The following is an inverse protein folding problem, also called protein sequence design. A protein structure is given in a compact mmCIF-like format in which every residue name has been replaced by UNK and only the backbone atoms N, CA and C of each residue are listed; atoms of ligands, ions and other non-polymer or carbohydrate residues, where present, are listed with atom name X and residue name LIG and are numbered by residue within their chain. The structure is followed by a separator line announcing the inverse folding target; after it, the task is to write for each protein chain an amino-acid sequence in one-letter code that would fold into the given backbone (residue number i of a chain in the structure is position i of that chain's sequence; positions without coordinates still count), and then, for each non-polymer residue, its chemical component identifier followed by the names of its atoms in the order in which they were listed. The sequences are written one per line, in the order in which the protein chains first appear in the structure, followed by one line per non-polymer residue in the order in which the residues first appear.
data_IF_944745167194
#
_entry.id   IF_944745167194
#
_cell.length_a   1.000
_cell.length_b   1.000
_cell.length_c   1.000
_cell.angle_alpha   90.00
_cell.angle_beta   90.00
_cell.angle_gamma   90.00
#
_symmetry.space_group_name_H-M   'P 1'
#
loop_
_entity.id
_entity.type
_entity.pdbx_description
1 polymer ?
#
# COMPACT_ATOMS: atom_id res chain seq x y z
N UNK A 1 -30.65 6.70 -61.29
CA UNK A 1 -29.47 6.28 -59.95
C UNK A 1 -30.19 7.76 -58.64
N UNK A 2 -31.12 7.49 -58.75
CA UNK A 2 -31.85 7.76 -57.23
C UNK A 2 -32.00 7.19 -56.02
N UNK A 3 -32.10 5.84 -56.25
CA UNK A 3 -32.26 4.81 -55.17
C UNK A 3 -30.45 4.30 -54.29
N UNK A 4 -29.43 4.90 -55.29
CA UNK A 4 -27.99 4.22 -55.11
C UNK A 4 -27.43 5.02 -53.79
N UNK A 5 -27.85 6.60 -54.14
CA UNK A 5 -27.09 7.66 -53.11
C UNK A 5 -27.62 7.52 -51.76
N UNK A 6 -28.85 6.97 -50.92
CA UNK A 6 -29.74 7.14 -49.95
C UNK A 6 -29.11 5.55 -49.06
N UNK A 7 -28.56 4.53 -49.96
CA UNK A 7 -27.74 3.68 -49.38
C UNK A 7 -25.98 4.22 -48.53
N UNK A 8 -25.68 4.78 -49.60
CA UNK A 8 -24.15 5.45 -48.73
C UNK A 8 -24.37 6.09 -48.04
N UNK A 9 -25.57 7.01 -47.82
CA UNK A 9 -25.48 7.59 -46.73
C UNK A 9 -26.08 6.85 -45.07
N UNK A 10 -26.35 5.66 -45.21
CA UNK A 10 -27.01 5.12 -44.20
C UNK A 10 -25.90 4.33 -43.59
N UNK A 11 -24.69 4.20 -44.30
CA UNK A 11 -23.80 3.27 -43.97
C UNK A 11 -22.63 3.76 -42.96
N UNK A 12 -22.47 4.78 -43.16
CA UNK A 12 -21.56 6.15 -42.81
C UNK A 12 -22.57 5.85 -41.43
N UNK A 13 -23.51 5.97 -40.67
CA UNK A 13 -24.18 6.51 -39.83
C UNK A 13 -23.87 5.20 -38.78
N UNK A 14 -23.18 3.97 -38.63
CA UNK A 14 -22.80 3.18 -38.20
C UNK A 14 -21.34 2.77 -37.41
N UNK A 15 -20.53 3.80 -37.47
CA UNK A 15 -19.04 3.40 -36.95
C UNK A 15 -19.16 4.26 -36.14
N UNK A 16 -19.57 5.24 -35.19
CA UNK A 16 -19.51 5.67 -33.46
C UNK A 16 -19.49 4.26 -33.03
N UNK A 17 -18.37 3.48 -33.05
CA UNK A 17 -17.93 2.30 -31.58
C UNK A 17 -17.59 3.19 -30.58
N UNK A 18 -18.67 3.33 -29.49
CA UNK A 18 -18.67 3.61 -28.22
C UNK A 18 -17.53 3.03 -27.81
N UNK A 19 -15.97 3.31 -27.12
CA UNK A 19 -15.27 2.16 -26.75
C UNK A 19 -16.19 2.99 -25.37
N UNK A 20 -16.95 1.78 -25.09
CA UNK A 20 -17.49 1.85 -23.71
C UNK A 20 -16.22 1.28 -22.69
N UNK A 21 -15.09 2.82 -22.40
CA UNK A 21 -13.68 2.48 -21.43
C UNK A 21 -14.80 1.80 -20.62
N UNK A 22 -14.00 0.68 -20.11
CA UNK A 22 -13.73 -0.10 -18.80
C UNK A 22 -12.24 0.22 -18.32
N UNK A 23 -12.38 1.55 -18.12
CA UNK A 23 -11.43 1.84 -17.52
C UNK A 23 -12.04 3.15 -16.12
N UNK A 24 -12.21 2.22 -15.24
CA UNK A 24 -11.78 3.40 -13.72
C UNK A 24 -12.15 2.57 -12.69
N UNK A 25 -12.70 1.36 -12.82
CA UNK A 25 -13.63 1.01 -11.62
C UNK A 25 -13.24 -0.54 -10.95
N UNK A 26 -11.90 -0.39 -11.42
CA UNK A 26 -10.65 -2.13 -10.98
C UNK A 26 -10.46 -1.44 -9.44
N UNK A 27 -11.18 -2.05 -8.55
CA UNK A 27 -10.77 -1.74 -6.94
C UNK A 27 -9.98 -3.24 -6.35
N UNK A 28 -8.77 -2.08 -5.88
CA UNK A 28 -7.34 -3.11 -5.39
C UNK A 28 -8.11 -3.19 -3.79
N UNK A 29 -8.39 -4.75 -3.40
CA UNK A 29 -9.19 -4.79 -2.27
C UNK A 29 -7.73 -5.93 -1.06
N UNK A 30 -7.68 -4.94 -0.24
CA UNK A 30 -6.27 -5.23 0.63
C UNK A 30 -7.09 -5.91 2.35
N UNK A 31 -7.59 -7.37 2.41
CA UNK A 31 -7.86 -7.92 3.31
C UNK A 31 -7.20 -9.29 3.91
N UNK A 32 -7.27 -9.62 4.99
CA UNK A 32 -7.18 -10.90 6.15
C UNK A 32 -7.74 -12.04 6.18
N UNK A 33 -7.87 -13.05 5.21
CA UNK A 33 -8.83 -14.09 5.18
C UNK A 33 -8.26 -15.61 5.39
N UNK A 34 -8.34 -16.25 6.67
CA UNK A 34 -8.14 -17.69 7.14
C UNK A 34 -8.93 -18.69 7.16
N UNK A 35 -8.82 -19.27 6.10
CA UNK A 35 -9.37 -20.73 7.00
C UNK A 35 -9.53 -21.46 8.25
N UNK A 36 -11.17 -21.57 8.80
CA UNK A 36 -10.98 -21.93 10.63
C UNK A 36 -10.56 -23.21 10.14
N UNK A 37 -10.19 -23.90 11.41
CA UNK A 37 -10.33 -25.40 11.88
C UNK A 37 -11.70 -26.39 11.29
N UNK A 38 -12.81 -25.53 11.24
CA UNK A 38 -13.79 -26.51 11.38
C UNK A 38 -14.08 -25.95 9.12
N UNK A 39 -13.36 -25.64 8.46
CA UNK A 39 -13.21 -25.73 7.01
C UNK A 39 -13.94 -24.41 6.75
N UNK A 40 -14.27 -23.57 7.89
CA UNK A 40 -14.88 -22.46 6.98
C UNK A 40 -14.21 -21.27 6.67
N UNK A 41 -14.31 -20.21 5.54
CA UNK A 41 -13.48 -19.65 4.98
C UNK A 41 -14.14 -18.32 5.84
N UNK A 42 -13.23 -17.87 6.63
CA UNK A 42 -13.19 -16.24 7.10
C UNK A 42 -12.71 -15.78 7.22
N UNK A 43 -13.29 -13.91 7.09
CA UNK A 43 -12.49 -12.83 6.71
C UNK A 43 -12.30 -12.17 8.20
N UNK A 44 -10.61 -12.39 8.04
CA UNK A 44 -10.57 -11.40 10.20
C UNK A 44 -10.91 -10.03 9.94
N UNK A 45 -10.26 -9.69 8.32
CA UNK A 45 -10.82 -8.17 8.23
C UNK A 45 -10.95 -7.78 7.14
N UNK A 46 -11.87 -7.24 7.33
CA UNK A 46 -12.62 -6.47 5.92
C UNK A 46 -11.86 -5.58 4.95
N UNK A 47 -11.61 -6.07 4.11
CA UNK A 47 -10.74 -5.50 2.79
C UNK A 47 -11.22 -4.07 2.95
N UNK A 48 -10.10 -3.34 2.50
CA UNK A 48 -10.31 -1.90 2.76
C UNK A 48 -9.61 -1.36 0.98
N UNK A 49 -11.33 -1.79 0.30
CA UNK A 49 -10.89 -1.51 -1.14
C UNK A 49 -10.61 -0.04 -1.61
N UNK A 50 -9.53 0.06 -2.66
CA UNK A 50 -9.78 1.57 -3.03
C UNK A 50 -9.15 0.97 -4.38
N UNK A 51 -9.75 2.07 -4.84
CA UNK A 51 -9.63 2.16 -6.52
C UNK A 51 -7.85 2.37 -6.70
N UNK A 52 -7.68 2.16 -8.06
CA UNK A 52 -6.47 1.76 -8.56
C UNK A 52 -5.60 3.09 -8.51
N UNK A 53 -6.26 4.00 -8.58
CA UNK A 53 -6.26 5.56 -9.14
C UNK A 53 -5.58 5.57 -7.75
N UNK A 54 -6.49 5.76 -6.30
CA UNK A 54 -6.43 5.87 -4.67
C UNK A 54 -4.75 5.02 -4.72
N UNK A 55 -4.93 4.37 -4.85
CA UNK A 55 -3.88 3.16 -4.79
C UNK A 55 -2.15 4.16 -5.60
N UNK A 56 -2.59 4.16 -6.92
CA UNK A 56 -1.12 5.09 -7.38
C UNK A 56 -1.38 6.38 -6.99
N UNK A 57 -1.84 6.93 -6.53
CA UNK A 57 -1.63 8.66 -5.67
C UNK A 57 -1.28 8.09 -3.82
N UNK A 58 -1.40 6.76 -3.66
CA UNK A 58 -0.60 6.39 -2.36
C UNK A 58 0.60 6.29 -2.23
N UNK A 59 1.16 5.47 -3.60
CA UNK A 59 2.22 5.01 -3.46
C UNK A 59 3.34 6.40 -4.43
N UNK A 60 2.69 7.52 -4.93
CA UNK A 60 3.55 8.52 -5.54
C UNK A 60 3.25 9.60 -4.86
N UNK A 61 2.80 9.32 -3.18
CA UNK A 61 2.46 10.44 -1.99
C UNK A 61 3.88 10.63 -1.92
N UNK A 62 3.84 12.50 -1.40
CA UNK A 62 5.45 12.35 -0.96
C UNK A 62 6.04 11.63 0.20
N UNK A 63 4.62 11.91 1.58
CA UNK A 63 4.99 10.61 2.50
C UNK A 63 5.36 9.39 2.32
N UNK A 64 5.20 8.72 1.24
CA UNK A 64 5.28 7.39 1.01
C UNK A 64 6.12 6.76 1.68
N UNK A 65 7.30 7.22 2.25
CA UNK A 65 8.55 6.22 2.23
C UNK A 65 8.38 6.62 4.43
N UNK A 66 8.20 7.50 4.29
CA UNK A 66 7.63 7.83 6.42
C UNK A 66 6.73 7.25 6.40
N UNK A 67 5.40 6.87 5.70
CA UNK A 67 4.61 5.98 5.60
C UNK A 67 4.74 4.30 6.36
N UNK A 68 5.73 4.19 5.14
CA UNK A 68 5.85 2.82 4.61
C UNK A 68 7.00 2.82 5.44
N UNK A 69 7.53 3.10 6.31
CA UNK A 69 8.75 2.74 6.87
C UNK A 69 8.68 2.85 8.63
N UNK A 70 7.54 3.66 8.94
CA UNK A 70 7.31 3.66 10.22
C UNK A 70 5.95 2.22 10.37
N UNK A 71 5.31 1.68 9.19
CA UNK A 71 4.31 0.66 9.41
C UNK A 71 5.69 -1.06 9.47
N UNK A 72 6.46 -0.70 8.92
CA UNK A 72 7.33 -2.12 8.70
C UNK A 72 8.31 -1.96 10.01
N UNK A 73 9.03 -1.14 10.77
CA UNK A 73 9.57 -0.65 11.96
C UNK A 73 8.93 -1.32 13.16
N UNK A 74 6.82 -0.96 12.88
CA UNK A 74 5.94 -1.65 13.78
C UNK A 74 5.90 -2.99 13.67
N UNK A 75 5.77 -3.39 12.71
CA UNK A 75 5.64 -4.93 12.19
C UNK A 75 7.05 -5.85 13.21
N UNK A 76 8.15 -5.39 12.37
CA UNK A 76 9.18 -7.01 13.27
C UNK A 76 9.56 -6.07 15.10
N UNK A 77 9.86 -4.79 15.37
CA UNK A 77 9.72 -4.15 16.67
C UNK A 77 8.63 -4.01 17.46
N UNK A 78 8.09 -3.95 17.28
CA UNK A 78 6.39 -3.83 18.41
C UNK A 78 5.47 -4.52 18.34
N UNK A 79 4.97 -5.85 16.97
CA UNK A 79 4.30 -6.65 17.14
C UNK A 79 4.74 -7.66 17.85
N UNK A 80 3.71 -8.21 18.93
CA UNK A 80 4.64 -9.56 19.91
C UNK A 80 5.02 -10.93 18.78
N UNK A 81 4.46 -11.24 17.66
CA UNK A 81 5.24 -12.08 16.66
C UNK A 81 6.47 -11.96 16.01
N UNK A 82 7.17 -10.29 15.47
CA UNK A 82 8.11 -9.79 15.53
C UNK A 82 9.50 -9.78 16.22
N UNK A 83 8.64 -9.19 17.28
CA UNK A 83 9.41 -9.39 18.85
C UNK A 83 9.85 -10.91 19.12
N UNK A 84 9.20 -12.11 18.93
CA UNK A 84 9.21 -13.20 19.49
C UNK A 84 10.65 -13.88 18.11
N UNK A 85 10.63 -13.18 17.19
CA UNK A 85 11.43 -13.26 15.76
C UNK A 85 12.40 -13.45 16.03
N UNK A 86 13.04 -12.21 16.04
CA UNK A 86 14.34 -12.07 16.19
C UNK A 86 15.23 -11.78 17.73
N UNK A 87 14.67 -12.41 19.02
CA UNK A 87 15.24 -11.85 20.00
C UNK A 87 15.68 -10.92 20.14
N UNK A 88 15.00 -9.57 20.33
CA UNK A 88 15.72 -8.38 20.46
C UNK A 88 15.72 -8.23 21.98
N UNK A 89 16.97 -7.72 22.40
CA UNK A 89 17.40 -6.73 23.88
C UNK A 89 16.29 -5.77 24.18
N UNK A 90 16.09 -5.24 25.34
CA UNK A 90 15.13 -4.64 25.45
C UNK A 90 15.63 -3.10 25.46
N UNK A 91 16.75 -3.05 25.43
CA UNK A 91 18.06 -2.03 25.07
C UNK A 91 18.03 -1.49 23.62
N UNK A 92 17.74 -2.05 22.20
CA UNK A 92 18.07 -2.43 21.21
C UNK A 92 16.23 -2.16 20.48
N UNK A 93 15.11 -2.48 21.25
CA UNK A 93 13.64 -2.10 20.83
C UNK A 93 13.52 -0.95 21.94
N UNK A 94 14.05 -0.42 22.88
CA UNK A 94 13.86 1.11 23.22
C UNK A 94 14.45 2.12 22.28
N UNK A 95 15.90 1.94 21.55
CA UNK A 95 16.55 2.59 21.02
C UNK A 95 15.84 2.97 19.24
N UNK A 96 15.06 1.31 18.95
CA UNK A 96 14.45 1.59 17.47
C UNK A 96 13.01 2.15 17.64
N UNK A 97 12.53 2.54 19.17
CA UNK A 97 11.35 3.09 19.20
C UNK A 97 11.72 4.54 19.39
N UNK A 98 12.67 4.74 19.95
CA UNK A 98 12.93 6.30 20.10
C UNK A 98 13.39 6.99 18.47
N UNK A 99 14.39 6.08 17.93
CA UNK A 99 14.68 6.65 16.08
C UNK A 99 13.04 6.44 15.64
N UNK A 100 12.00 5.19 15.68
CA UNK A 100 11.13 5.54 15.17
C UNK A 100 9.82 6.70 15.42
N UNK A 101 9.90 7.31 16.81
CA UNK A 101 8.79 8.20 17.29
C UNK A 101 9.58 9.75 16.81
N UNK A 102 11.20 9.66 16.38
CA UNK A 102 11.51 11.01 16.11
C UNK A 102 11.62 11.45 15.20
N UNK A 103 11.82 10.02 13.89
CA UNK A 103 11.65 9.93 12.46
C UNK A 103 9.79 10.32 12.10
N UNK A 104 9.28 9.88 12.74
CA UNK A 104 7.74 9.90 12.71
C UNK A 104 7.44 11.26 13.23
N UNK A 105 7.81 12.10 13.93
CA UNK A 105 7.51 13.58 14.37
C UNK A 105 8.22 14.71 13.35
N UNK A 106 9.18 14.58 12.87
CA UNK A 106 9.94 14.92 11.87
C UNK A 106 8.96 14.36 10.22
N UNK A 107 8.56 13.51 10.35
CA UNK A 107 7.54 13.61 8.88
C UNK A 107 5.98 14.25 9.11
N UNK A 108 6.03 14.11 10.25
CA UNK A 108 4.61 14.47 10.79
C UNK A 108 4.77 16.30 10.20
N UNK A 109 6.09 16.82 10.70
CA UNK A 109 6.65 17.97 10.60
C UNK A 109 6.59 18.64 9.19
N UNK A 110 6.32 17.59 8.31
CA UNK A 110 6.83 18.09 6.80
C UNK A 110 8.00 17.51 6.44
N UNK A 111 8.85 17.74 7.50
CA UNK A 111 10.94 17.37 6.94
C UNK A 111 10.82 16.12 6.58
N UNK A 112 10.34 15.64 5.96
CA UNK A 112 10.09 14.36 5.08
C UNK A 112 11.72 13.53 5.00
N UNK A 113 12.75 14.25 4.80
CA UNK A 113 13.92 13.49 4.35
C UNK A 113 14.59 12.88 5.64
N UNK A 114 14.34 14.38 6.48
CA UNK A 114 15.08 13.55 8.13
C UNK A 114 14.83 12.44 8.49
N UNK A 115 12.80 12.66 8.32
CA UNK A 115 12.55 11.76 9.03
C UNK A 115 12.42 10.56 8.59
N UNK A 116 12.59 10.23 7.30
CA UNK A 116 13.27 9.25 6.22
C UNK A 116 14.17 8.69 6.83
N UNK A 117 15.17 9.56 6.91
CA UNK A 117 17.10 9.17 7.31
C UNK A 117 17.15 8.47 8.83
N UNK A 118 15.84 9.33 9.65
CA UNK A 118 15.60 8.24 11.07
C UNK A 118 15.14 7.14 10.89
N UNK A 119 14.20 7.34 10.32
CA UNK A 119 13.45 5.86 10.24
C UNK A 119 14.23 4.37 9.24
N UNK A 120 15.41 5.00 8.54
CA UNK A 120 16.31 4.30 7.79
C UNK A 120 16.96 3.45 9.12
N UNK A 121 17.59 4.80 9.99
CA UNK A 121 18.24 3.76 10.92
C UNK A 121 18.01 3.06 12.05
N UNK A 122 16.57 3.21 11.96
CA UNK A 122 15.67 2.05 12.86
C UNK A 122 15.64 0.67 12.17
N UNK A 123 15.40 0.71 10.89
CA UNK A 123 15.52 -0.26 10.07
C UNK A 123 16.97 -0.93 9.96
N UNK A 124 17.66 -0.23 9.55
CA UNK A 124 19.16 -0.86 9.66
C UNK A 124 19.61 -1.35 10.89
N UNK A 125 18.86 -1.05 12.10
CA UNK A 125 19.00 -1.74 13.18
C UNK A 125 18.42 -3.21 13.41
N UNK A 126 17.40 -3.25 12.94
CA UNK A 126 16.55 -4.05 12.96
C UNK A 126 17.23 -5.25 11.93
N UNK A 127 17.20 -5.03 10.80
CA UNK A 127 18.03 -5.91 9.89
C UNK A 127 19.48 -6.51 9.99
N UNK A 128 20.12 -5.59 10.70
CA UNK A 128 21.64 -6.35 11.22
C UNK A 128 20.69 -7.42 12.64
N UNK A 129 20.10 -7.32 13.75
CA UNK A 129 19.39 -7.96 14.30
C UNK A 129 18.87 -9.45 14.00
N UNK A 130 18.68 -8.98 12.56
CA UNK A 130 17.66 -10.06 11.71
C UNK A 130 18.89 -11.18 11.38
N UNK A 131 20.24 -10.22 11.36
CA UNK A 131 21.29 -11.44 10.58
C UNK A 131 21.91 -12.28 11.39
N UNK A 132 21.93 -12.19 13.11
CA UNK A 132 22.16 -12.74 13.86
C UNK A 132 22.09 -13.70 14.62
#
# INVERSE_FOLDING_TARGET
MRNFIILFFLIFLFNSSTFASTESNQKICSGFSKWTEDGEFKQIRESKCMTEQEYNAYLNSKDYLCKYYQKSIWKESERAYGKKQYKYTEEKLKKIKKLKDEGKALCDSGKLKEGEAKLIEAITLISFTMMN
#
